data_IF_485927773057
#
_entry.id   IF_485927773057
#
_cell.length_a   1.000
_cell.length_b   1.000
_cell.length_c   1.000
_cell.angle_alpha   90.00
_cell.angle_beta   90.00
_cell.angle_gamma   90.00
#
_symmetry.space_group_name_H-M   'P 1'
#
loop_
_entity.id
_entity.type
_entity.pdbx_description
1 polymer ?
#
# COMPACT_ATOMS: atom_id res chain seq x y z
N UNK A 1 29.44 12.53 0.90
CA UNK A 1 28.17 13.43 0.11
C UNK A 1 27.43 12.10 -0.84
N UNK A 2 26.79 12.10 -1.90
CA UNK A 2 25.94 10.82 -2.48
C UNK A 2 25.88 10.03 -1.18
N UNK A 3 26.44 9.39 -1.19
CA UNK A 3 26.49 7.75 1.01
C UNK A 3 25.09 8.44 1.69
N UNK A 4 25.59 9.83 2.10
CA UNK A 4 24.75 10.09 3.18
C UNK A 4 23.61 10.32 2.77
N UNK A 5 23.17 10.91 1.67
CA UNK A 5 22.01 11.51 0.83
C UNK A 5 21.17 10.35 0.78
N UNK A 6 21.89 9.12 0.50
CA UNK A 6 21.10 7.88 0.41
C UNK A 6 20.70 7.14 1.41
N UNK A 7 21.41 7.15 2.19
CA UNK A 7 21.58 6.62 3.20
C UNK A 7 20.34 7.72 4.51
N UNK A 8 20.00 8.79 4.67
CA UNK A 8 19.21 9.66 4.77
C UNK A 8 17.84 9.63 4.18
N UNK A 9 17.69 9.22 2.35
CA UNK A 9 16.47 8.89 2.26
C UNK A 9 15.82 7.69 2.26
N UNK A 10 17.23 6.48 2.77
CA UNK A 10 16.47 5.58 2.92
C UNK A 10 15.73 5.29 4.76
N UNK A 11 16.95 5.77 5.30
CA UNK A 11 16.36 6.11 6.95
C UNK A 11 14.34 6.98 6.20
N UNK A 12 14.63 7.52 6.00
CA UNK A 12 13.21 8.58 5.66
C UNK A 12 12.30 7.68 5.43
N UNK A 13 12.53 6.72 4.39
CA UNK A 13 11.36 5.95 3.92
C UNK A 13 11.21 5.36 5.17
N UNK A 14 12.58 4.54 5.81
CA UNK A 14 11.61 3.30 6.52
C UNK A 14 11.10 4.02 8.25
N UNK A 15 11.09 5.21 8.14
CA UNK A 15 10.42 5.96 9.01
C UNK A 15 9.17 6.17 8.73
N UNK A 16 8.97 6.41 7.80
CA UNK A 16 7.69 6.66 6.58
C UNK A 16 6.83 5.03 7.24
N UNK A 17 7.41 4.15 6.33
CA UNK A 17 6.87 3.08 6.24
C UNK A 17 6.40 2.69 8.13
N UNK A 18 7.54 2.79 9.12
CA UNK A 18 7.49 2.46 10.56
C UNK A 18 5.77 3.40 10.91
N UNK A 19 6.13 4.68 10.39
CA UNK A 19 4.95 5.51 10.94
C UNK A 19 3.15 5.20 10.33
N UNK A 20 4.14 4.29 9.07
CA UNK A 20 2.41 3.82 8.49
C UNK A 20 1.85 2.92 9.24
N UNK A 21 2.83 2.08 9.75
CA UNK A 21 2.98 0.43 10.50
C UNK A 21 2.28 0.97 11.74
N UNK A 22 2.96 1.91 12.10
CA UNK A 22 1.99 2.10 13.88
C UNK A 22 1.20 2.61 13.55
N UNK A 23 0.48 3.68 12.86
CA UNK A 23 -0.65 3.93 12.33
C UNK A 23 -1.81 2.80 12.29
N UNK A 24 -1.30 2.06 11.32
CA UNK A 24 -1.98 0.90 10.72
C UNK A 24 -2.22 -0.59 11.87
N UNK A 25 -1.34 -0.27 12.98
CA UNK A 25 -1.48 -1.47 14.21
C UNK A 25 -1.95 -0.92 15.13
N UNK A 26 -2.48 0.67 15.24
CA UNK A 26 -3.08 0.99 16.53
C UNK A 26 -4.38 1.02 16.00
N UNK A 27 -4.95 0.91 14.60
CA UNK A 27 -6.46 0.94 13.83
C UNK A 27 -6.83 -0.80 13.80
N UNK A 28 -5.71 -1.35 13.77
CA UNK A 28 -6.23 -3.12 13.84
C UNK A 28 -6.45 -3.15 15.69
N UNK A 29 -5.91 -2.59 16.47
CA UNK A 29 -6.64 -2.91 17.65
C UNK A 29 -7.21 -1.67 18.44
N UNK A 30 -8.14 -1.15 17.62
CA UNK A 30 -9.56 -0.34 17.86
C UNK A 30 -10.53 -1.24 16.92
N UNK A 31 -10.38 -1.95 16.75
CA UNK A 31 -11.48 -2.76 15.72
C UNK A 31 -11.76 -4.61 16.31
N UNK A 32 -10.68 -5.00 17.30
CA UNK A 32 -10.76 -6.28 17.99
C UNK A 32 -11.16 -6.16 19.45
N UNK A 33 -12.35 -4.94 19.94
CA UNK A 33 -12.87 -4.90 21.10
C UNK A 33 -14.20 -5.85 21.22
N UNK A 34 -14.87 -6.22 20.18
CA UNK A 34 -15.90 -6.83 19.95
C UNK A 34 -16.08 -7.70 18.82
N UNK A 35 -16.07 -9.03 19.28
CA UNK A 35 -16.63 -10.02 19.12
C UNK A 35 -15.59 -11.47 19.12
N UNK A 36 -15.84 -12.08 20.28
CA UNK A 36 -16.11 -13.51 20.72
C UNK A 36 -14.64 -14.77 20.24
N UNK A 37 -14.50 -15.44 21.28
CA UNK A 37 -14.14 -16.72 21.48
C UNK A 37 -15.01 -17.78 20.41
N UNK A 38 -13.69 -18.79 19.66
CA UNK A 38 -13.84 -20.05 19.28
C UNK A 38 -14.79 -19.69 17.60
N UNK A 39 -13.54 -19.43 16.89
CA UNK A 39 -13.08 -19.89 15.74
C UNK A 39 -11.82 -19.79 15.10
N UNK A 40 -10.68 -20.55 15.11
CA UNK A 40 -9.53 -20.02 14.65
C UNK A 40 -9.35 -18.88 13.16
N UNK A 41 -9.13 -17.60 13.48
CA UNK A 41 -8.61 -16.65 12.25
C UNK A 41 -6.88 -16.77 12.40
N UNK A 42 -6.44 -17.18 11.02
CA UNK A 42 -4.81 -16.72 11.20
C UNK A 42 -4.63 -15.58 11.67
N UNK A 43 -3.24 -15.71 12.06
CA UNK A 43 -2.60 -14.72 12.84
C UNK A 43 -2.86 -13.32 11.90
N UNK A 44 -3.24 -11.90 12.48
CA UNK A 44 -3.04 -11.03 11.87
C UNK A 44 -1.49 -10.12 11.26
N UNK A 45 -0.41 -10.68 12.17
CA UNK A 45 0.68 -10.87 11.87
C UNK A 45 1.39 -11.65 9.97
N UNK A 46 0.52 -12.57 9.50
CA UNK A 46 0.96 -13.32 8.48
C UNK A 46 0.76 -12.00 7.12
N UNK A 47 -0.56 -11.51 7.72
CA UNK A 47 -0.91 -10.38 6.19
C UNK A 47 -0.01 -9.21 6.21
N UNK A 48 0.39 -8.74 7.51
CA UNK A 48 0.92 -7.52 8.05
C UNK A 48 2.75 -7.82 7.39
N UNK A 49 3.17 -8.86 7.32
CA UNK A 49 4.39 -9.35 7.10
C UNK A 49 4.32 -9.28 4.99
N UNK A 50 3.40 -9.72 4.86
CA UNK A 50 2.91 -9.78 3.04
C UNK A 50 3.09 -7.90 2.75
N UNK A 51 2.25 -7.21 3.46
CA UNK A 51 1.87 -5.89 3.11
C UNK A 51 3.00 -5.23 3.33
N UNK A 52 4.05 -5.30 4.19
CA UNK A 52 5.46 -4.80 4.47
C UNK A 52 5.85 -5.02 3.64
N UNK A 53 6.44 -6.32 2.75
CA UNK A 53 6.87 -6.73 2.02
C UNK A 53 6.77 -6.15 0.82
N UNK A 54 5.52 -6.01 0.23
CA UNK A 54 4.78 -5.06 -0.66
C UNK A 54 5.28 -3.53 -1.01
N UNK A 55 4.94 -2.92 0.07
CA UNK A 55 5.05 -1.71 0.26
C UNK A 55 6.75 -1.44 0.42
N UNK A 56 7.98 -2.17 0.92
CA UNK A 56 8.96 -2.20 0.72
C UNK A 56 9.70 -2.71 -0.32
N UNK A 57 8.77 -3.22 -1.57
CA UNK A 57 9.30 -3.17 -2.96
C UNK A 57 9.33 -1.36 -3.65
N UNK A 58 10.13 -1.13 -4.59
CA UNK A 58 10.12 -0.40 -5.62
C UNK A 58 8.79 -0.63 -6.09
N UNK A 59 8.28 -1.81 -6.87
CA UNK A 59 7.26 -1.59 -7.69
C UNK A 59 6.14 -2.94 -6.88
N UNK A 60 5.16 -2.64 -7.09
CA UNK A 60 4.05 -3.65 -6.77
C UNK A 60 3.18 -4.40 -8.12
N UNK A 61 2.31 -5.07 -7.77
CA UNK A 61 1.27 -5.31 -9.03
C UNK A 61 -0.20 -4.62 -8.23
N UNK A 62 -0.89 -4.30 -9.21
CA UNK A 62 -1.92 -3.32 -8.85
C UNK A 62 -3.30 -3.83 -9.75
N UNK A 63 -4.29 -4.59 -9.16
CA UNK A 63 -5.03 -5.38 -9.87
C UNK A 63 -6.34 -4.59 -9.74
N UNK A 64 -6.88 -3.63 -11.10
CA UNK A 64 -7.88 -2.67 -11.12
C UNK A 64 -9.03 -3.42 -11.80
N UNK A 65 -10.11 -4.06 -11.00
CA UNK A 65 -11.03 -4.49 -12.00
C UNK A 65 -10.72 -5.53 -12.41
N UNK A 66 -9.95 -6.44 -12.67
CA UNK A 66 -9.41 -7.51 -12.94
C UNK A 66 -7.72 -7.54 -14.03
N UNK A 67 -8.10 -5.92 -14.11
CA UNK A 67 -6.64 -5.72 -14.78
C UNK A 67 -5.17 -5.03 -13.83
N UNK A 68 -4.26 -5.96 -14.24
CA UNK A 68 -2.96 -5.65 -13.73
C UNK A 68 -2.19 -4.68 -14.10
N UNK A 69 -1.64 -4.00 -12.88
CA UNK A 69 -0.76 -2.78 -13.56
C UNK A 69 0.67 -2.92 -12.74
N UNK A 70 1.85 -2.81 -12.90
CA UNK A 70 3.29 -2.39 -12.16
C UNK A 70 3.15 -1.03 -12.10
N UNK A 71 3.24 -0.61 -11.21
CA UNK A 71 3.32 0.66 -10.79
C UNK A 71 4.26 1.02 -8.85
N UNK A 72 4.52 2.06 -8.65
CA UNK A 72 5.47 2.20 -6.88
C UNK A 72 4.12 3.04 -6.53
N UNK A 73 4.80 3.23 -5.25
CA UNK A 73 3.86 3.95 -4.50
C UNK A 73 4.17 5.13 -4.72
N UNK A 74 5.67 5.83 -4.79
CA UNK A 74 5.92 7.12 -5.27
C UNK A 74 4.79 7.54 -6.83
N UNK A 75 4.79 6.82 -7.47
CA UNK A 75 3.55 7.17 -9.14
C UNK A 75 2.46 7.48 -8.17
N UNK A 76 1.78 6.40 -7.56
CA UNK A 76 0.77 6.30 -7.05
C UNK A 76 -0.07 7.76 -6.28
N UNK A 77 1.34 8.00 -5.48
CA UNK A 77 1.49 9.38 -4.22
C UNK A 77 2.20 10.40 -4.60
N UNK A 78 1.87 10.70 -6.13
CA UNK A 78 2.90 11.65 -6.95
C UNK A 78 1.99 12.99 -6.25
N UNK A 79 0.34 12.89 -6.25
CA UNK A 79 -0.39 13.99 -6.17
C UNK A 79 -0.67 13.72 -4.54
N UNK A 80 -0.83 14.93 -3.89
CA UNK A 80 -1.32 14.56 -2.25
C UNK A 80 -2.83 15.25 -2.49
N UNK A 81 -3.39 14.52 -1.24
CA UNK A 81 -4.67 14.89 -0.86
C UNK A 81 -5.36 14.15 -2.01
N UNK A 82 -5.02 12.65 -2.22
CA UNK A 82 -6.08 11.57 -3.42
C UNK A 82 -6.56 10.50 -2.73
N UNK A 83 -7.36 10.21 -3.53
CA UNK A 83 -7.54 8.62 -3.46
C UNK A 83 -6.50 7.68 -2.73
N UNK A 84 -5.37 7.60 -3.80
CA UNK A 84 -4.12 6.96 -3.15
C UNK A 84 -3.18 7.37 -2.45
N UNK A 85 -2.85 8.69 -1.72
CA UNK A 85 -2.21 9.19 -1.07
C UNK A 85 -3.12 8.78 0.56
N UNK A 86 -4.55 8.45 0.26
CA UNK A 86 -5.46 7.83 1.70
C UNK A 86 -5.16 6.32 1.54
N UNK A 87 -5.25 5.89 0.59
CA UNK A 87 -5.00 4.41 0.42
C UNK A 87 -3.95 3.74 1.25
N UNK A 88 -2.46 4.70 0.86
CA UNK A 88 -1.26 4.50 1.65
C UNK A 88 -0.95 4.99 2.63
N UNK A 89 -1.91 5.88 3.94
CA UNK A 89 -2.21 6.22 4.47
C UNK A 89 -2.19 5.59 5.90
N UNK A 90 -2.15 3.99 5.70
CA UNK A 90 -2.25 3.32 6.87
C UNK A 90 -3.95 3.15 7.35
N UNK A 91 -4.62 4.48 7.23
CA UNK A 91 -6.49 4.57 7.45
C UNK A 91 -6.82 3.32 6.82
N UNK A 92 -6.75 2.41 5.95
CA UNK A 92 -7.15 1.71 5.17
C UNK A 92 -6.56 0.24 5.19
N UNK A 93 -7.46 -0.93 5.28
CA UNK A 93 -7.13 -2.04 4.96
C UNK A 93 -6.89 -2.79 3.85
N UNK A 94 -5.44 -2.71 3.31
CA UNK A 94 -5.31 -3.45 2.23
C UNK A 94 -5.41 -4.55 2.11
N UNK A 95 -6.05 -5.34 1.11
CA UNK A 95 -6.26 -6.86 0.78
C UNK A 95 -5.49 -6.92 0.10
N UNK A 96 -4.32 -8.06 -0.10
CA UNK A 96 -3.58 -8.26 -0.43
C UNK A 96 -3.44 -9.75 -1.24
N UNK A 97 -3.79 -9.93 -2.15
CA UNK A 97 -3.96 -11.48 -2.93
C UNK A 97 -2.78 -12.03 -2.63
N UNK A 98 -3.00 -12.80 -1.50
CA UNK A 98 -2.17 -14.26 -1.43
C UNK A 98 -1.54 -14.97 -2.21
N UNK A 99 -1.72 -15.06 -3.37
CA UNK A 99 -1.14 -15.90 -4.77
C UNK A 99 -0.80 -14.75 -5.61
N UNK A 100 -0.71 -14.03 -5.79
CA UNK A 100 0.52 -12.94 -6.71
C UNK A 100 1.23 -11.50 -5.79
N UNK A 101 0.33 -11.60 -4.56
CA UNK A 101 0.70 -10.28 -3.92
C UNK A 101 0.09 -8.78 -4.57
N UNK A 102 -0.70 -8.92 -5.32
CA UNK A 102 -1.67 -7.55 -5.76
C UNK A 102 -2.88 -7.28 -4.65
N UNK A 103 -2.65 -5.77 -4.77
CA UNK A 103 -3.54 -5.05 -4.19
C UNK A 103 -4.88 -4.58 -4.94
N UNK A 104 -6.06 -5.69 -4.74
CA UNK A 104 -7.15 -5.44 -5.62
C UNK A 104 -7.86 -3.83 -5.30
N UNK A 105 -8.41 -3.19 -6.69
CA UNK A 105 -9.02 -1.67 -6.53
C UNK A 105 -10.22 -2.06 -7.21
N UNK A 106 -11.79 -2.20 -6.92
CA UNK A 106 -12.58 -2.50 -7.61
C UNK A 106 -13.30 -1.38 -8.24
N UNK A 107 -12.74 -0.96 -9.46
CA UNK A 107 -12.95 0.06 -10.51
C UNK A 107 -12.40 -0.70 -11.80
N UNK A 108 -12.73 0.18 -12.48
CA UNK A 108 -12.57 0.15 -14.29
C UNK A 108 -11.18 0.05 -14.67
N UNK A 109 -10.52 -1.22 -15.02
CA UNK A 109 -8.98 -0.76 -15.64
C UNK A 109 -8.88 -0.32 -16.39
N UNK A 110 -9.64 -0.53 -17.90
CA UNK A 110 -9.36 0.58 -18.81
C UNK A 110 -9.63 1.81 -19.13
N UNK A 111 -10.34 2.50 -17.78
CA UNK A 111 -9.98 3.78 -17.43
C UNK A 111 -8.96 4.72 -16.52
N UNK A 112 -8.64 3.10 -16.04
CA UNK A 112 -7.56 3.44 -15.10
C UNK A 112 -6.02 3.67 -15.96
N UNK A 113 -5.81 3.30 -16.86
CA UNK A 113 -4.86 3.63 -17.87
C UNK A 113 -4.25 4.82 -17.88
N UNK A 114 -5.43 5.32 -17.98
CA UNK A 114 -5.00 6.98 -18.05
C UNK A 114 -5.04 7.78 -17.29
N UNK A 115 -5.09 7.31 -15.72
CA UNK A 115 -5.28 7.84 -14.63
C UNK A 115 -3.18 7.53 -14.07
N UNK A 116 -2.91 6.33 -14.29
CA UNK A 116 -1.87 5.69 -14.44
C UNK A 116 -0.89 6.07 -14.99
N UNK A 117 -1.17 7.03 -16.21
CA UNK A 117 -0.51 7.50 -17.69
C UNK A 117 0.02 8.85 -16.87
N UNK A 118 -0.92 9.55 -16.88
CA UNK A 118 -1.05 10.79 -16.11
C UNK A 118 -0.36 11.14 -15.00
N UNK A 119 -0.34 10.12 -14.14
CA UNK A 119 0.40 9.57 -12.52
C UNK A 119 2.12 9.83 -12.87
N UNK A 120 2.48 9.59 -13.84
CA UNK A 120 4.01 9.11 -14.04
C UNK A 120 4.42 10.37 -14.88
N UNK A 121 3.78 11.16 -16.41
CA UNK A 121 4.20 12.16 -16.96
C UNK A 121 3.83 13.05 -16.86
N UNK A 122 2.91 13.29 -15.61
CA UNK A 122 2.12 14.66 -15.34
C UNK A 122 1.63 15.42 -16.94
N UNK A 123 1.59 14.57 -18.31
CA UNK A 123 1.21 14.37 -19.53
C UNK A 123 -0.12 13.45 -19.73
N UNK A 124 -1.33 14.38 -20.69
CA UNK A 124 -2.04 13.27 -21.10
C UNK A 124 -1.92 13.23 -22.45
#
# INVERSE_FOLDING_TARGET
IARDSANRLASDLNYRLLHIFSKFTASINDTEREKDLSNKSPQPMCMLLELVTVLKQRKFILNVGGKKYTTSIETLTRETDTFFTALFSGRWQLAVDPNDNSIFIDRNGQVFTHILEWLRTSIV
#
